data_IF_958481096746
#
_entry.id   IF_958481096746
#
_cell.length_a   1.000
_cell.length_b   1.000
_cell.length_c   1.000
_cell.angle_alpha   90.00
_cell.angle_beta   90.00
_cell.angle_gamma   90.00
#
_symmetry.space_group_name_H-M   'P 1'
#
loop_
_entity.id
_entity.type
_entity.pdbx_description
1 polymer ?
#
# COMPACT_ATOMS: atom_id res chain seq x y z
N UNK A 1 0.08 3.17 -14.86
CA UNK A 1 -0.62 3.94 -14.73
C UNK A 1 -1.70 4.70 -15.50
N UNK A 2 -2.89 4.67 -15.44
CA UNK A 2 -3.90 4.94 -16.61
C UNK A 2 -3.56 6.41 -16.60
N UNK A 3 -2.96 7.13 -17.48
CA UNK A 3 -3.37 8.52 -17.95
C UNK A 3 -3.95 9.31 -19.32
N UNK A 4 -5.19 8.22 -19.05
CA UNK A 4 -6.42 8.67 -19.77
C UNK A 4 -7.20 9.57 -18.97
N UNK A 5 -7.39 9.92 -17.90
CA UNK A 5 -8.04 10.34 -17.08
C UNK A 5 -7.82 11.70 -16.98
N UNK A 6 -8.37 12.77 -17.76
CA UNK A 6 -8.65 14.64 -16.92
C UNK A 6 -7.90 14.62 -16.00
N UNK A 7 -7.50 15.66 -15.85
CA UNK A 7 -6.91 16.60 -14.40
C UNK A 7 -8.53 17.17 -13.74
N UNK A 8 -8.25 16.18 -12.73
CA UNK A 8 -9.58 16.75 -12.10
C UNK A 8 -9.59 18.38 -11.10
N UNK A 9 -9.52 19.37 -11.88
CA UNK A 9 -9.27 20.62 -11.17
C UNK A 9 -10.66 20.89 -10.09
N UNK A 10 -11.73 20.81 -10.87
CA UNK A 10 -12.87 20.97 -9.47
C UNK A 10 -12.89 20.19 -8.99
N UNK A 11 -12.69 18.96 -8.59
CA UNK A 11 -12.68 17.96 -7.86
C UNK A 11 -11.95 18.93 -6.43
N UNK A 12 -10.50 18.84 -7.00
CA UNK A 12 -9.11 19.31 -6.12
C UNK A 12 -9.09 20.79 -5.76
N UNK A 13 -9.79 21.52 -6.02
CA UNK A 13 -10.48 22.70 -5.43
C UNK A 13 -11.46 22.92 -4.12
N UNK A 14 -12.48 21.85 -4.59
CA UNK A 14 -13.57 21.75 -3.76
C UNK A 14 -12.71 20.90 -2.60
N UNK A 15 -11.87 20.07 -2.87
CA UNK A 15 -11.20 19.17 -0.80
C UNK A 15 -10.15 20.07 -0.92
N UNK A 16 -9.90 21.27 -1.05
CA UNK A 16 -9.24 22.10 -0.65
C UNK A 16 -9.54 22.96 0.34
N UNK A 17 -11.54 23.28 -0.21
CA UNK A 17 -12.31 24.33 0.44
C UNK A 17 -12.44 23.85 1.65
N UNK A 18 -13.27 22.21 1.69
CA UNK A 18 -13.02 20.80 2.60
C UNK A 18 -12.11 21.02 3.84
N UNK A 19 -10.63 21.07 3.36
CA UNK A 19 -9.85 21.03 4.12
C UNK A 19 -9.21 22.45 4.75
N UNK A 20 -10.22 23.33 4.49
CA UNK A 20 -9.49 25.02 5.01
C UNK A 20 -7.94 25.35 4.30
N UNK A 21 -7.53 24.81 3.37
CA UNK A 21 -6.71 25.30 2.91
C UNK A 21 -6.60 25.92 1.95
N UNK A 22 -5.55 27.08 1.61
CA UNK A 22 -5.82 28.14 0.37
C UNK A 22 -5.41 27.47 -0.88
N UNK A 23 -4.21 26.24 -1.16
CA UNK A 23 -4.09 25.43 -2.28
C UNK A 23 -3.28 24.39 -1.88
N UNK A 24 -3.18 23.68 -3.07
CA UNK A 24 -1.64 22.43 -3.33
C UNK A 24 -0.92 23.36 -4.09
N UNK A 25 0.50 23.12 -3.42
CA UNK A 25 1.76 23.56 -4.55
C UNK A 25 2.34 22.62 -4.93
N UNK A 26 1.98 21.62 -5.67
CA UNK A 26 3.09 20.77 -6.35
C UNK A 26 4.30 21.03 -6.52
N UNK A 27 5.46 20.07 -6.63
CA UNK A 27 6.55 21.00 -6.79
C UNK A 27 7.41 19.19 -7.73
N UNK A 28 8.57 19.38 -8.54
CA UNK A 28 9.19 18.28 -8.64
C UNK A 28 10.53 19.17 -8.71
N UNK A 29 11.21 17.92 -9.23
CA UNK A 29 12.92 17.45 -9.67
C UNK A 29 13.39 16.28 -9.76
N UNK A 30 13.60 16.01 -10.93
CA UNK A 30 13.97 14.86 -11.73
C UNK A 30 13.38 13.95 -11.21
N UNK A 31 11.76 13.94 -11.36
CA UNK A 31 10.86 12.93 -10.65
C UNK A 31 11.26 12.30 -9.20
N UNK A 32 11.29 13.10 -8.78
CA UNK A 32 11.49 12.42 -7.21
C UNK A 32 10.47 12.54 -6.40
N UNK A 33 9.21 13.34 -7.22
CA UNK A 33 8.05 13.28 -6.97
C UNK A 33 6.91 12.37 -7.59
N UNK A 34 6.60 11.03 -7.55
CA UNK A 34 6.00 10.15 -8.62
C UNK A 34 4.24 9.97 -8.05
N UNK A 35 4.06 10.98 -6.47
CA UNK A 35 2.62 10.93 -6.48
C UNK A 35 2.62 12.08 -6.91
N UNK A 36 2.83 13.32 -7.60
CA UNK A 36 2.82 15.05 -8.31
C UNK A 36 2.45 13.98 -9.36
N UNK A 37 3.41 13.16 -10.23
CA UNK A 37 3.64 13.05 -11.88
C UNK A 37 2.24 11.98 -11.87
N UNK A 38 1.33 11.34 -10.83
CA UNK A 38 0.16 10.53 -11.14
C UNK A 38 -0.62 11.41 -11.21
N UNK A 39 -0.66 12.06 -10.02
CA UNK A 39 -2.27 13.25 -9.51
C UNK A 39 -2.18 14.45 -10.93
N UNK A 40 -1.06 14.43 -11.22
CA UNK A 40 -1.09 15.83 -12.34
C UNK A 40 -1.30 15.20 -13.91
N UNK A 41 -1.11 13.78 -13.87
CA UNK A 41 -1.36 12.87 -15.48
C UNK A 41 -0.27 13.05 -16.20
N UNK A 42 0.79 12.73 -15.68
CA UNK A 42 2.42 13.31 -16.39
C UNK A 42 2.25 11.51 -17.69
N UNK A 43 2.26 12.24 -18.58
CA UNK A 43 3.09 11.04 -19.59
C UNK A 43 4.13 10.12 -19.00
N UNK A 44 3.84 9.35 -19.23
CA UNK A 44 5.17 7.98 -18.84
C UNK A 44 6.68 8.23 -19.59
N UNK A 45 7.92 8.60 -18.53
CA UNK A 45 9.01 8.25 -19.39
C UNK A 45 9.45 9.65 -19.57
N UNK A 46 8.57 10.70 -19.29
CA UNK A 46 8.88 12.64 -19.75
C UNK A 46 9.55 12.49 -17.67
N UNK A 47 10.87 13.15 -17.80
CA UNK A 47 11.65 13.49 -16.72
C UNK A 47 12.35 14.69 -16.88
N UNK A 48 11.82 16.05 -16.39
CA UNK A 48 12.59 17.35 -16.41
C UNK A 48 13.69 17.02 -15.62
N UNK A 49 14.74 17.91 -15.97
CA UNK A 49 15.80 18.17 -15.67
C UNK A 49 16.15 19.53 -14.46
N UNK A 50 14.70 20.02 -14.52
CA UNK A 50 14.76 21.34 -13.46
C UNK A 50 13.65 21.33 -12.97
N UNK A 51 13.63 22.12 -11.88
CA UNK A 51 12.31 22.52 -10.98
C UNK A 51 11.47 22.92 -11.71
N UNK A 52 10.12 22.12 -11.27
CA UNK A 52 8.94 23.10 -11.81
C UNK A 52 8.16 23.15 -10.41
N UNK A 53 7.03 24.22 -10.45
CA UNK A 53 6.30 23.95 -9.40
C UNK A 53 4.74 24.76 -10.13
N UNK A 54 3.92 23.88 -9.27
CA UNK A 54 2.18 24.10 -10.16
C UNK A 54 1.08 24.27 -8.91
N UNK A 55 1.00 25.50 -8.19
CA UNK A 55 0.12 25.44 -7.95
C UNK A 55 -1.24 25.52 -8.29
N UNK A 56 -2.05 24.96 -7.59
CA UNK A 56 -3.47 25.09 -7.75
C UNK A 56 -4.16 25.31 -6.29
N UNK A 57 -4.65 27.34 -6.53
CA UNK A 57 -5.35 27.44 -4.86
C UNK A 57 -6.86 27.21 -5.03
N UNK A 58 -7.31 26.73 -3.65
CA UNK A 58 -8.92 26.81 -3.49
C UNK A 58 -9.71 27.20 -4.11
N UNK A 59 -9.22 28.83 -5.04
CA UNK A 59 -10.31 29.52 -6.06
C UNK A 59 -9.16 30.16 -6.67
N UNK A 60 -10.02 30.06 -7.80
CA UNK A 60 -8.99 30.77 -9.21
C UNK A 60 -8.42 29.79 -9.94
N UNK A 61 -7.77 30.85 -10.70
CA UNK A 61 -6.94 29.35 -11.66
C UNK A 61 -5.74 29.50 -11.50
N UNK A 62 -5.10 28.13 -11.56
CA UNK A 62 -3.68 27.81 -11.24
C UNK A 62 -2.83 28.50 -11.64
N UNK A 63 -1.30 28.11 -11.18
CA UNK A 63 -0.41 28.81 -11.47
C UNK A 63 0.72 28.06 -11.78
N UNK A 64 1.39 27.82 -12.94
CA UNK A 64 2.22 26.77 -13.49
C UNK A 64 4.09 28.27 -13.23
N UNK A 65 4.80 27.23 -12.86
CA UNK A 65 5.78 27.90 -12.64
C UNK A 65 7.18 26.90 -13.45
N UNK A 66 7.72 27.34 -14.50
CA UNK A 66 8.61 26.97 -15.29
C UNK A 66 10.01 27.02 -15.55
N UNK A 67 11.53 26.12 -15.80
CA UNK A 67 12.55 26.96 -16.10
C UNK A 67 12.54 27.17 -17.22
N UNK A 68 13.32 28.40 -18.34
CA UNK A 68 13.62 28.65 -19.27
C UNK A 68 13.81 27.59 -20.33
N UNK A 69 14.33 26.84 -20.10
CA UNK A 69 14.81 25.70 -20.72
C UNK A 69 14.09 24.32 -20.46
N UNK A 70 12.99 24.44 -19.94
CA UNK A 70 11.91 23.49 -19.58
C UNK A 70 10.86 24.30 -20.05
N UNK A 71 10.25 25.21 -20.52
CA UNK A 71 8.87 25.98 -20.93
C UNK A 71 7.64 25.01 -21.09
N UNK A 72 7.52 23.85 -21.58
CA UNK A 72 6.78 22.76 -22.06
C UNK A 72 6.66 21.83 -21.01
N UNK A 73 7.45 22.07 -19.78
CA UNK A 73 6.82 21.03 -18.83
C UNK A 73 5.53 20.79 -18.07
N UNK A 74 4.79 21.62 -18.00
CA UNK A 74 3.57 21.54 -17.49
C UNK A 74 2.27 22.40 -18.49
N UNK A 75 2.16 22.38 -20.19
CA UNK A 75 1.71 22.35 -20.51
C UNK A 75 0.19 21.85 -20.79
N UNK A 76 0.38 20.38 -20.50
CA UNK A 76 -1.32 19.67 -20.46
C UNK A 76 -1.61 20.01 -19.09
N UNK A 77 -1.30 20.97 -18.11
CA UNK A 77 -2.67 21.66 -17.18
C UNK A 77 -2.63 23.14 -17.92
N UNK A 78 -4.18 23.28 -16.87
CA UNK A 78 -4.84 24.12 -17.05
C UNK A 78 -3.80 25.76 -16.11
N UNK A 79 -3.92 27.03 -16.52
CA UNK A 79 -3.67 27.78 -15.78
C UNK A 79 -2.80 29.03 -16.02
N UNK A 80 -2.45 29.82 -15.62
CA UNK A 80 -1.00 31.01 -16.55
C UNK A 80 0.00 30.38 -15.79
N UNK A 81 1.15 30.80 -16.60
CA UNK A 81 2.55 30.20 -16.76
C UNK A 81 3.68 31.34 -16.57
N UNK A 82 4.42 30.99 -15.84
CA UNK A 82 5.39 32.07 -15.29
C UNK A 82 7.04 31.34 -15.41
N UNK A 83 7.92 32.36 -16.58
CA UNK A 83 8.76 31.21 -16.47
C UNK A 83 10.11 31.79 -16.15
N UNK A 84 11.14 30.92 -15.03
CA UNK A 84 12.28 31.45 -14.45
C UNK A 84 13.51 31.03 -15.28
N UNK A 85 14.28 31.86 -15.27
CA UNK A 85 16.13 31.45 -15.82
C UNK A 85 16.66 31.59 -15.08
N UNK A 86 16.68 32.40 -13.03
CA UNK A 86 17.86 32.53 -12.14
C UNK A 86 17.26 32.01 -10.86
N UNK A 87 17.88 31.99 -10.31
CA UNK A 87 17.70 31.90 -8.82
C UNK A 87 16.33 33.06 -8.46
N UNK A 88 16.88 34.58 -8.61
CA UNK A 88 16.36 35.53 -8.34
C UNK A 88 15.12 35.63 -8.49
N UNK A 89 14.66 35.86 -10.49
CA UNK A 89 13.56 35.13 -10.89
C UNK A 89 12.81 34.12 -9.90
N UNK A 90 13.34 32.63 -10.02
CA UNK A 90 12.35 31.83 -9.02
C UNK A 90 11.86 32.26 -8.09
N UNK A 91 12.69 32.97 -7.31
CA UNK A 91 12.26 33.35 -5.79
C UNK A 91 10.98 34.20 -6.05
N UNK A 92 11.22 35.24 -6.98
CA UNK A 92 9.90 36.72 -6.77
C UNK A 92 8.83 35.25 -7.45
N UNK A 93 8.85 34.73 -8.35
CA UNK A 93 7.97 34.17 -8.75
C UNK A 93 7.03 32.96 -7.71
N UNK A 94 7.63 32.46 -7.00
CA UNK A 94 7.51 32.16 -6.05
C UNK A 94 6.81 32.58 -4.73
N UNK A 95 7.00 33.81 -4.51
CA UNK A 95 6.62 35.35 -3.86
C UNK A 95 5.10 35.36 -4.08
N UNK A 96 4.96 35.67 -5.81
CA UNK A 96 3.71 36.01 -6.13
C UNK A 96 2.72 34.78 -6.34
N UNK A 97 3.22 33.64 -6.82
CA UNK A 97 2.34 32.34 -7.03
C UNK A 97 1.47 32.31 -5.80
N UNK A 98 2.37 32.48 -4.03
CA UNK A 98 1.91 32.42 -3.00
C UNK A 98 1.23 33.25 -2.65
N UNK A 99 1.16 34.43 -3.37
CA UNK A 99 0.75 35.68 -2.43
C UNK A 99 -1.08 35.71 -2.01
N UNK A 100 -1.29 36.16 -0.46
CA UNK A 100 -2.43 35.42 -0.46
C UNK A 100 -2.67 34.68 0.20
N UNK A 101 -1.66 33.51 -0.31
CA UNK A 101 -1.81 32.04 1.07
C UNK A 101 -1.51 32.48 2.47
N UNK A 102 -2.10 31.98 2.93
CA UNK A 102 -1.63 31.68 4.92
C UNK A 102 -1.38 29.82 4.87
N UNK A 103 -1.38 29.05 4.49
CA UNK A 103 -1.47 27.73 4.87
C UNK A 103 -1.93 26.79 3.34
N UNK A 104 -0.55 25.95 3.17
CA UNK A 104 -0.39 25.63 1.58
C UNK A 104 -0.04 24.05 1.72
N UNK A 105 -0.81 23.56 1.28
CA UNK A 105 -0.38 21.84 1.29
C UNK A 105 0.87 21.68 -0.02
N UNK A 106 1.52 20.90 0.77
CA UNK A 106 2.72 20.04 0.09
C UNK A 106 3.22 18.80 0.07
N UNK A 107 3.46 18.01 -1.16
CA UNK A 107 3.65 16.61 -0.53
C UNK A 107 4.90 16.26 0.14
N UNK A 108 4.54 16.52 1.71
CA UNK A 108 5.63 16.52 2.78
C UNK A 108 5.27 16.49 3.90
N UNK A 109 5.65 15.45 4.71
CA UNK A 109 5.47 14.81 6.18
C UNK A 109 6.18 14.97 6.90
N UNK A 110 6.37 14.69 8.07
CA UNK A 110 7.28 15.11 8.87
C UNK A 110 7.43 13.29 9.38
N UNK A 111 7.05 12.98 9.93
CA UNK A 111 6.57 11.69 9.95
C UNK A 111 6.35 10.94 9.55
N UNK A 112 5.52 10.73 8.29
CA UNK A 112 5.34 9.48 7.16
C UNK A 112 6.07 9.93 5.87
N UNK A 113 7.11 8.75 5.80
CA UNK A 113 7.86 9.00 4.57
C UNK A 113 7.20 8.36 3.27
N UNK A 114 5.97 7.80 2.86
CA UNK A 114 5.30 7.38 2.14
C UNK A 114 4.23 8.59 1.42
N UNK A 115 4.54 9.72 1.72
CA UNK A 115 3.80 10.76 1.19
C UNK A 115 4.96 12.09 1.37
N UNK A 116 5.87 12.21 2.28
CA UNK A 116 6.97 13.16 1.95
C UNK A 116 8.12 12.76 0.98
N UNK A 117 7.65 13.74 -0.76
CA UNK A 117 8.64 13.73 -1.58
C UNK A 117 9.04 14.76 -1.68
N UNK A 118 9.11 15.99 -1.16
CA UNK A 118 9.97 17.47 -1.46
C UNK A 118 10.50 17.40 -0.33
N UNK A 119 11.89 17.59 -0.87
CA UNK A 119 13.41 17.96 -0.21
C UNK A 119 12.35 19.33 0.55
N UNK A 120 13.77 18.80 2.14
CA UNK A 120 13.55 19.97 3.04
C UNK A 120 13.81 21.27 2.59
N UNK A 121 15.04 21.42 1.82
CA UNK A 121 15.52 23.05 1.54
C UNK A 121 14.37 23.62 0.60
N UNK A 122 13.39 23.07 -0.45
CA UNK A 122 12.34 23.77 -0.56
C UNK A 122 11.10 23.75 -0.03
N UNK A 123 10.41 22.84 0.75
CA UNK A 123 9.86 23.22 1.66
C UNK A 123 10.25 24.41 2.86
N UNK A 124 11.48 24.71 3.06
CA UNK A 124 11.77 25.91 4.03
C UNK A 124 11.60 26.92 2.82
N UNK A 125 12.30 27.04 1.75
CA UNK A 125 11.94 27.80 0.79
C UNK A 125 10.96 28.48 0.62
N UNK A 126 9.57 27.85 0.93
CA UNK A 126 8.09 27.55 0.31
C UNK A 126 8.17 28.75 1.75
N UNK A 127 8.02 27.95 3.10
CA UNK A 127 8.09 28.62 4.49
C UNK A 127 8.63 30.03 4.13
N UNK A 128 9.36 30.46 4.14
CA UNK A 128 9.79 31.58 3.75
C UNK A 128 9.59 32.40 3.30
N UNK A 129 8.33 32.31 2.46
CA UNK A 129 7.35 32.96 1.61
C UNK A 129 6.15 33.67 2.69
N UNK A 130 6.50 33.29 3.92
CA UNK A 130 5.29 33.41 4.82
C UNK A 130 4.06 33.01 4.90
N UNK A 131 4.26 31.41 4.34
CA UNK A 131 3.30 30.55 4.42
C UNK A 131 3.84 29.44 5.46
N UNK A 132 2.30 28.82 6.06
CA UNK A 132 2.58 27.76 6.68
C UNK A 132 2.38 26.21 5.58
N UNK A 133 3.01 25.26 5.69
CA UNK A 133 3.48 24.65 4.84
C UNK A 133 2.98 22.93 5.52
N UNK A 134 1.23 22.36 5.50
CA UNK A 134 1.08 21.28 5.99
C UNK A 134 1.29 20.11 4.92
N UNK A 135 1.00 19.17 5.53
CA UNK A 135 0.74 17.72 4.80
C UNK A 135 -0.51 17.60 3.80
N UNK A 136 -0.01 17.33 2.45
CA UNK A 136 -1.47 16.20 1.71
C UNK A 136 -1.47 15.29 1.75
N UNK A 137 -1.56 15.03 2.89
CA UNK A 137 -1.24 13.03 3.27
C UNK A 137 -2.90 13.00 2.77
N UNK A 138 -4.08 13.81 3.28
CA UNK A 138 -5.23 13.43 3.24
C UNK A 138 -5.63 13.53 1.91
N UNK A 139 -5.22 14.67 1.13
CA UNK A 139 -5.42 14.98 -0.42
C UNK A 139 -5.36 13.72 -0.98
N UNK A 140 -3.84 13.17 -1.21
CA UNK A 140 -3.31 12.48 -1.84
C UNK A 140 -4.02 11.06 -2.12
N UNK A 141 -4.52 10.41 -1.10
CA UNK A 141 -5.62 9.15 -1.21
C UNK A 141 -6.56 9.50 -1.54
N UNK A 142 -7.19 10.55 -1.69
CA UNK A 142 -8.42 10.98 -2.52
C UNK A 142 -8.10 10.76 -3.74
N UNK A 143 -7.40 11.25 -4.29
CA UNK A 143 -6.97 11.51 -5.72
C UNK A 143 -6.01 9.88 -6.18
N UNK A 144 -5.39 9.11 -5.09
CA UNK A 144 -4.68 8.02 -5.77
C UNK A 144 -5.12 6.60 -4.73
N UNK A 145 -6.22 6.89 -4.08
CA UNK A 145 -6.17 5.63 -2.98
C UNK A 145 -8.06 4.98 -3.24
N UNK A 146 -8.93 5.79 -4.07
CA UNK A 146 -10.37 5.85 -4.31
C UNK A 146 -10.62 4.74 -5.03
N UNK A 147 -11.20 3.79 -4.90
CA UNK A 147 -11.36 2.97 -6.35
C UNK A 147 -12.21 3.25 -7.32
N UNK A 148 -12.62 3.00 -8.14
CA UNK A 148 -13.72 3.41 -9.25
C UNK A 148 -14.51 1.67 -8.83
N UNK A 149 -15.85 1.39 -9.58
CA UNK A 149 -16.59 0.81 -9.13
C UNK A 149 -15.72 -0.62 -10.53
N UNK A 150 -14.82 -0.64 -11.24
CA UNK A 150 -14.41 -1.08 -12.22
C UNK A 150 -12.97 -1.67 -11.82
N UNK A 151 -11.99 -0.84 -10.66
CA UNK A 151 -11.35 -0.81 -10.25
C UNK A 151 -11.35 -2.09 -9.16
N UNK A 152 -12.32 -1.99 -8.13
CA UNK A 152 -12.58 -3.05 -7.50
C UNK A 152 -12.75 -3.99 -7.76
N UNK A 153 -14.30 -4.36 -8.68
CA UNK A 153 -13.93 -5.43 -9.67
C UNK A 153 -12.91 -6.04 -9.99
N UNK A 154 -11.84 -5.55 -10.51
CA UNK A 154 -10.20 -6.17 -11.13
C UNK A 154 -9.75 -6.72 -9.80
N UNK A 155 -10.03 -6.25 -8.35
CA UNK A 155 -9.37 -6.47 -7.13
C UNK A 155 -10.12 -7.27 -7.02
N UNK A 156 -11.20 -7.69 -6.83
CA UNK A 156 -11.95 -9.23 -6.75
C UNK A 156 -11.94 -9.83 -7.63
N UNK A 157 -11.51 -10.46 -8.82
CA UNK A 157 -11.13 -10.82 -10.06
C UNK A 157 -9.25 -11.73 -9.26
N UNK A 158 -8.88 -10.90 -8.94
CA UNK A 158 -7.83 -10.69 -8.42
C UNK A 158 -7.01 -11.50 -7.41
N UNK A 159 -8.01 -11.00 -6.11
CA UNK A 159 -8.48 -11.84 -5.19
C UNK A 159 -8.99 -13.10 -5.14
N UNK A 160 -9.92 -13.67 -6.41
CA UNK A 160 -10.77 -14.93 -6.10
C UNK A 160 -8.93 -15.83 -6.89
N UNK A 161 -8.63 -15.42 -7.97
CA UNK A 161 -7.63 -16.09 -8.73
C UNK A 161 -6.36 -16.62 -7.37
N UNK A 162 -5.99 -15.42 -7.02
CA UNK A 162 -4.85 -15.73 -6.13
C UNK A 162 -5.08 -16.88 -4.78
N UNK A 163 -6.39 -16.64 -4.25
CA UNK A 163 -7.15 -17.86 -3.72
C UNK A 163 -6.95 -19.09 -4.44
N UNK A 164 -7.46 -18.70 -5.65
CA UNK A 164 -7.02 -20.51 -6.26
C UNK A 164 -5.60 -21.14 -6.64
N UNK A 165 -4.66 -19.67 -6.61
CA UNK A 165 -3.25 -20.51 -6.23
C UNK A 165 -3.03 -21.02 -4.99
N UNK A 166 -3.46 -20.31 -4.20
CA UNK A 166 -3.09 -20.84 -2.69
C UNK A 166 -3.71 -22.22 -2.84
N UNK A 167 -4.70 -22.95 -3.27
CA UNK A 167 -5.18 -24.25 -3.06
C UNK A 167 -4.35 -24.75 -4.05
N UNK A 168 -4.15 -24.48 -5.21
CA UNK A 168 -3.34 -25.06 -6.09
C UNK A 168 -1.89 -25.99 -5.43
N UNK A 169 -1.14 -24.52 -5.16
CA UNK A 169 0.09 -24.91 -4.13
C UNK A 169 -0.12 -25.46 -3.11
N UNK A 170 -1.12 -25.73 -2.33
CA UNK A 170 -1.20 -26.88 -1.18
C UNK A 170 -1.60 -27.86 -1.74
N UNK A 171 -2.11 -28.27 -2.50
CA UNK A 171 -2.36 -29.67 -3.25
C UNK A 171 -1.43 -29.77 -4.01
N UNK A 172 -0.39 -28.97 -4.70
CA UNK A 172 1.04 -29.63 -5.31
C UNK A 172 2.15 -30.10 -4.10
N UNK A 173 2.52 -29.78 -3.09
CA UNK A 173 2.95 -29.68 -1.73
C UNK A 173 2.17 -31.18 -1.77
N UNK A 174 1.35 -31.49 -1.07
CA UNK A 174 0.37 -32.98 -0.66
C UNK A 174 1.00 -33.80 -1.55
N UNK A 175 0.35 -33.68 -2.93
CA UNK A 175 0.59 -34.56 -3.90
C UNK A 175 2.20 -34.84 -4.39
N UNK A 176 2.79 -34.21 -4.33
CA UNK A 176 4.69 -34.64 -4.64
C UNK A 176 4.84 -34.96 -3.12
N UNK A 177 4.67 -34.48 -1.72
CA UNK A 177 5.39 -36.00 -0.87
C UNK A 177 4.62 -37.13 -0.83
N UNK A 178 3.02 -37.11 -0.76
CA UNK A 178 2.41 -38.33 -1.19
C UNK A 178 3.55 -39.50 -2.05
N UNK A 179 3.62 -38.44 -3.12
CA UNK A 179 4.71 -39.55 -4.35
C UNK A 179 5.81 -39.86 -3.99
N UNK A 180 6.06 -39.61 -2.62
CA UNK A 180 7.40 -39.94 -2.07
C UNK A 180 8.54 -38.62 -3.20
N UNK A 181 8.47 -37.75 -3.20
CA UNK A 181 9.23 -36.59 -4.01
C UNK A 181 9.56 -35.51 -3.05
N UNK A 182 10.35 -35.05 -3.65
CA UNK A 182 10.82 -33.77 -2.90
C UNK A 182 10.44 -32.63 -3.80
N UNK A 183 10.19 -31.26 -2.65
CA UNK A 183 9.10 -30.25 -3.64
C UNK A 183 10.32 -28.82 -2.50
N UNK A 184 10.69 -28.09 -3.10
CA UNK A 184 11.37 -26.81 -2.66
C UNK A 184 10.54 -25.31 -2.17
N UNK A 185 11.11 -24.71 -1.67
CA UNK A 185 10.46 -23.14 -1.85
C UNK A 185 10.30 -22.81 -3.28
N UNK A 186 11.53 -22.70 -4.00
CA UNK A 186 11.77 -22.30 -5.06
C UNK A 186 10.48 -23.31 -6.18
N UNK A 187 10.80 -24.71 -6.11
CA UNK A 187 9.81 -24.96 -6.81
C UNK A 187 8.28 -24.53 -6.50
N UNK A 188 7.89 -24.25 -5.30
CA UNK A 188 6.69 -23.55 -5.03
C UNK A 188 5.99 -22.17 -5.66
N UNK A 189 7.13 -21.05 -5.16
CA UNK A 189 7.21 -19.61 -6.02
C UNK A 189 7.36 -19.91 -7.58
N UNK A 190 8.03 -21.14 -8.21
CA UNK A 190 8.02 -20.81 -9.71
C UNK A 190 6.22 -21.59 -10.31
N UNK A 191 5.95 -22.33 -9.48
CA UNK A 191 4.78 -22.54 -9.79
C UNK A 191 3.84 -21.67 -9.65
N UNK A 192 3.52 -21.02 -8.35
CA UNK A 192 2.70 -19.69 -8.33
C UNK A 192 3.00 -19.03 -9.46
N UNK A 193 3.84 -18.35 -9.71
CA UNK A 193 4.22 -17.36 -10.61
C UNK A 193 3.74 -17.75 -12.17
N UNK A 194 3.80 -19.22 -12.46
CA UNK A 194 3.29 -19.83 -13.52
C UNK A 194 1.80 -19.32 -13.60
N UNK A 195 1.12 -19.75 -12.54
CA UNK A 195 -0.40 -19.65 -12.15
C UNK A 195 -0.96 -18.60 -12.50
N UNK A 196 -0.28 -17.51 -11.99
CA UNK A 196 -0.55 -16.34 -12.36
C UNK A 196 -0.18 -15.40 -13.29
N UNK A 197 0.28 -15.71 -13.84
CA UNK A 197 0.70 -15.43 -15.35
C UNK A 197 -0.22 -16.30 -16.78
N UNK A 198 -0.71 -17.60 -16.56
CA UNK A 198 -1.55 -18.21 -17.09
C UNK A 198 -2.96 -17.92 -17.07
N UNK A 199 -3.30 -18.15 -15.42
CA UNK A 199 -4.18 -16.82 -15.56
C UNK A 199 -4.14 -15.11 -15.72
N UNK A 200 -3.18 -15.06 -16.82
CA UNK A 200 -3.59 -13.53 -16.98
C UNK A 200 -3.53 -12.48 -16.11
N UNK A 201 -2.60 -12.50 -14.89
CA UNK A 201 -2.23 -11.46 -14.02
C UNK A 201 -0.77 -11.54 -13.78
N UNK A 202 -0.38 -10.64 -13.18
CA UNK A 202 0.64 -10.12 -12.90
C UNK A 202 1.10 -9.93 -11.46
N UNK A 203 2.38 -10.11 -10.91
CA UNK A 203 2.97 -9.77 -9.36
C UNK A 203 4.16 -9.24 -9.72
N UNK A 204 4.62 -8.10 -9.20
CA UNK A 204 5.60 -7.44 -9.34
C UNK A 204 7.03 -7.90 -8.92
N UNK A 205 6.89 -8.80 -7.72
CA UNK A 205 8.09 -9.37 -7.23
C UNK A 205 7.62 -11.16 -7.03
N UNK A 206 8.57 -12.12 -6.79
CA UNK A 206 8.39 -12.94 -6.75
C UNK A 206 7.37 -13.47 -5.28
N UNK A 207 6.49 -14.29 -5.01
CA UNK A 207 5.73 -14.86 -3.33
C UNK A 207 6.71 -14.85 -2.62
N UNK A 208 6.31 -14.91 -1.69
CA UNK A 208 6.48 -15.16 -0.09
C UNK A 208 6.54 -16.77 0.07
N UNK A 209 7.48 -17.69 -0.14
CA UNK A 209 7.71 -18.88 0.56
C UNK A 209 8.44 -19.31 1.51
N UNK A 210 7.71 -19.52 2.76
CA UNK A 210 8.98 -19.77 3.94
C UNK A 210 8.06 -20.80 4.35
N UNK A 211 9.89 -22.06 4.71
CA UNK A 211 9.31 -22.85 5.54
C UNK A 211 10.03 -22.47 7.09
N UNK A 212 9.37 -23.02 7.96
CA UNK A 212 9.72 -22.71 9.73
C UNK A 212 10.63 -21.54 9.77
N UNK A 213 12.10 -21.70 9.58
CA UNK A 213 12.94 -20.53 10.14
C UNK A 213 12.50 -19.35 9.42
N UNK A 214 12.38 -19.64 7.82
CA UNK A 214 12.10 -18.80 6.66
C UNK A 214 10.82 -18.44 6.66
N UNK A 215 9.90 -19.05 7.03
CA UNK A 215 8.46 -18.39 7.42
C UNK A 215 8.50 -17.52 8.55
N UNK A 216 9.56 -17.67 9.66
CA UNK A 216 10.10 -16.19 10.46
C UNK A 216 10.93 -15.26 10.20
N UNK A 217 11.33 -14.86 8.83
CA UNK A 217 11.54 -13.91 8.17
C UNK A 217 10.35 -13.36 7.89
N UNK A 218 9.67 -11.93 7.77
CA UNK A 218 8.71 -11.30 7.50
C UNK A 218 8.58 -10.69 5.89
N UNK A 219 10.18 -11.13 5.53
CA UNK A 219 10.43 -10.42 4.06
C UNK A 219 11.65 -11.49 3.43
N UNK A 220 11.25 -13.02 3.55
CA UNK A 220 12.04 -13.71 3.15
C UNK A 220 11.96 -13.74 1.32
N UNK A 221 13.20 -13.77 0.97
CA UNK A 221 13.16 -13.49 -0.39
C UNK A 221 13.76 -15.30 -0.86
N UNK A 222 13.15 -16.14 -2.00
CA UNK A 222 13.51 -17.36 -2.29
C UNK A 222 14.73 -17.71 -2.95
N UNK A 223 15.44 -17.94 -2.52
CA UNK A 223 16.89 -18.07 -3.14
C UNK A 223 16.75 -18.82 -4.35
N UNK A 224 17.40 -18.21 -5.36
CA UNK A 224 17.20 -19.11 -7.19
C UNK A 224 17.69 -20.23 -6.96
N UNK A 225 18.91 -20.63 -6.08
CA UNK A 225 19.45 -21.79 -5.58
C UNK A 225 19.40 -22.41 -4.47
N UNK A 226 20.04 -23.63 -3.87
CA UNK A 226 19.80 -23.89 -2.62
C UNK A 226 18.46 -23.40 -1.26
N UNK A 227 17.37 -23.33 -2.62
CA UNK A 227 16.02 -23.12 -1.26
C UNK A 227 15.79 -24.52 -1.12
N UNK A 228 15.02 -24.09 0.42
CA UNK A 228 14.77 -25.15 1.54
C UNK A 228 13.85 -26.44 1.00
N UNK A 229 13.60 -27.50 1.16
CA UNK A 229 13.15 -28.67 0.90
C UNK A 229 11.90 -28.45 2.12
N UNK A 230 10.52 -29.01 1.31
CA UNK A 230 9.40 -28.73 2.31
C UNK A 230 9.63 -30.77 2.85
N UNK A 231 9.22 -30.17 4.15
CA UNK A 231 9.45 -32.09 4.54
C UNK A 231 7.86 -32.12 6.03
N UNK A 232 7.36 -33.51 5.99
CA UNK A 232 6.77 -33.70 7.09
C UNK A 232 6.96 -33.17 8.02
N UNK A 233 6.30 -32.25 8.79
CA UNK A 233 5.92 -31.63 10.11
C UNK A 233 6.66 -30.21 9.94
N UNK A 234 6.83 -29.42 9.12
CA UNK A 234 7.09 -28.49 8.58
C UNK A 234 6.00 -27.50 8.98
N UNK A 235 6.19 -26.23 8.88
CA UNK A 235 5.25 -25.23 8.91
C UNK A 235 5.28 -24.47 7.44
N UNK A 236 4.68 -24.46 6.46
CA UNK A 236 4.51 -23.29 5.32
C UNK A 236 3.78 -22.00 5.28
N UNK A 237 4.60 -21.01 5.17
CA UNK A 237 3.98 -19.46 4.94
C UNK A 237 4.06 -19.50 3.65
N UNK A 238 2.68 -19.30 3.14
CA UNK A 238 2.43 -18.87 1.61
C UNK A 238 1.85 -16.95 1.52
N UNK A 239 2.77 -16.18 0.71
CA UNK A 239 2.11 -15.07 0.71
C UNK A 239 1.93 -14.87 -0.71
N UNK A 240 1.01 -14.27 -1.49
CA UNK A 240 0.50 -14.17 -2.36
C UNK A 240 -0.19 -12.68 -3.13
N UNK A 241 0.46 -12.14 -3.86
CA UNK A 241 -0.50 -10.86 -4.18
C UNK A 241 -0.25 -10.86 -5.99
N UNK A 242 -0.90 -10.64 -6.87
CA UNK A 242 -1.20 -10.61 -8.09
C UNK A 242 -2.00 -9.26 -8.24
N UNK A 243 -2.66 -8.68 -9.96
CA UNK A 243 -3.37 -7.95 -10.29
C UNK A 243 -3.16 -8.37 -12.27
N UNK A 244 -4.72 -7.88 -12.29
CA UNK A 244 -4.69 -8.20 -14.22
C UNK A 244 -4.05 -7.55 -14.61
N UNK A 245 -3.02 -8.01 -15.23
CA UNK A 245 -2.50 -7.09 -16.44
C UNK A 245 -2.86 -5.93 -17.44
N UNK A 246 -4.08 -5.37 -16.90
CA UNK A 246 -4.85 -4.62 -17.90
C UNK A 246 -4.42 -3.28 -17.24
N UNK A 247 -3.96 -2.31 -17.66
CA UNK A 247 -3.31 -0.96 -16.88
C UNK A 247 -4.54 -0.48 -16.27
N UNK A 248 -4.58 0.34 -14.99
CA UNK A 248 -5.44 0.81 -13.60
C UNK A 248 -6.10 -0.71 -12.85
N UNK A 249 -5.88 -1.78 -13.07
CA UNK A 249 -5.99 -2.74 -12.43
C UNK A 249 -5.59 -2.85 -11.01
N UNK A 250 -6.32 -3.52 -9.79
CA UNK A 250 -5.53 -3.60 -8.26
C UNK A 250 -5.28 -4.58 -8.22
N UNK A 251 -4.28 -4.29 -7.10
CA UNK A 251 -3.77 -5.89 -6.83
C UNK A 251 -5.02 -6.14 -5.41
N UNK A 252 -4.49 -7.61 -5.39
CA UNK A 252 -5.34 -8.13 -4.04
C UNK A 252 -3.95 -9.34 -3.73
N UNK A 253 -4.23 -8.93 -2.09
CA UNK A 253 -2.80 -9.82 -1.34
C UNK A 253 -3.50 -10.58 0.00
N UNK A 254 -2.65 -11.76 -0.38
CA UNK A 254 -3.63 -12.76 1.04
C UNK A 254 -2.19 -13.90 1.64
N UNK A 255 -2.43 -13.51 2.42
CA UNK A 255 -1.14 -14.40 3.22
C UNK A 255 -1.70 -15.77 4.12
N UNK A 256 -1.32 -17.02 3.50
CA UNK A 256 -2.05 -18.51 4.39
C UNK A 256 -0.49 -19.39 4.60
N UNK A 257 -0.89 -19.55 5.65
CA UNK A 257 -0.27 -20.78 6.43
C UNK A 257 -0.37 -22.53 6.48
N UNK A 258 0.53 -23.42 6.01
CA UNK A 258 -0.13 -24.25 6.33
C UNK A 258 0.63 -25.44 7.04
N UNK A 259 0.32 -26.89 7.95
CA UNK A 259 1.31 -27.64 8.52
C UNK A 259 0.92 -28.60 7.58
N UNK A 260 2.66 -29.45 7.60
CA UNK A 260 3.09 -30.23 6.30
C UNK A 260 2.55 -31.13 7.67
N UNK A 261 1.40 -32.45 7.65
CA UNK A 261 1.10 -33.37 8.50
C UNK A 261 -0.09 -33.16 9.13
N UNK A 262 -0.81 -34.11 9.68
CA UNK A 262 -2.08 -34.39 10.55
C UNK A 262 -1.82 -33.26 11.61
N UNK A 263 -1.26 -33.71 12.38
CA UNK A 263 -0.95 -33.38 14.11
C UNK A 263 0.05 -31.97 13.76
N UNK A 264 -0.32 -30.63 14.01
CA UNK A 264 0.97 -29.46 14.01
C UNK A 264 0.84 -29.28 15.83
N UNK A 265 1.98 -29.00 16.04
CA UNK A 265 2.11 -28.57 17.52
C UNK A 265 1.24 -27.94 17.96
N UNK A 266 1.05 -27.50 19.47
CA UNK A 266 0.27 -26.76 20.47
C UNK A 266 0.18 -25.56 20.42
N UNK A 267 1.79 -25.22 20.18
CA UNK A 267 2.23 -23.80 20.43
C UNK A 267 2.11 -23.43 18.99
N UNK A 268 2.08 -24.33 18.08
CA UNK A 268 1.93 -23.16 16.77
C UNK A 268 0.63 -23.15 16.55
N UNK A 269 -0.90 -23.77 16.96
CA UNK A 269 -1.87 -24.18 16.79
C UNK A 269 -2.56 -22.76 17.73
N UNK A 270 -1.44 -22.70 18.97
CA UNK A 270 -2.02 -21.24 19.63
C UNK A 270 -1.24 -20.18 18.87
N UNK A 271 0.00 -19.76 18.35
CA UNK A 271 -0.03 -18.76 17.54
C UNK A 271 -0.70 -18.40 16.11
N UNK A 272 -1.13 -19.20 15.68
CA UNK A 272 -1.97 -18.83 14.81
C UNK A 272 -3.67 -18.31 15.33
N UNK A 273 -4.02 -19.10 16.47
CA UNK A 273 -5.00 -18.50 17.23
C UNK A 273 -5.29 -16.93 17.37
N UNK A 274 -3.98 -17.08 18.14
CA UNK A 274 -3.77 -15.41 18.17
C UNK A 274 -3.45 -14.83 17.10
N UNK A 275 -3.18 -14.63 16.02
CA UNK A 275 -2.78 -14.30 14.41
C UNK A 275 -4.49 -13.92 13.94
N UNK A 276 -4.46 -15.21 13.57
CA UNK A 276 -6.27 -15.05 13.21
C UNK A 276 -7.26 -14.21 14.35
N UNK A 277 -7.24 -14.07 15.26
CA UNK A 277 -7.83 -13.40 16.43
C UNK A 277 -7.86 -11.97 16.12
N UNK A 278 -6.55 -10.98 16.16
CA UNK A 278 -5.73 -10.09 16.02
C UNK A 278 -6.53 -9.69 14.39
N UNK A 279 -6.11 -10.45 13.77
CA UNK A 279 -6.61 -9.93 11.87
C UNK A 279 -8.05 -9.54 12.59
N UNK A 280 -9.07 -10.64 13.30
CA UNK A 280 -10.15 -10.49 12.96
C UNK A 280 -10.55 -9.13 14.09
N UNK A 281 -10.11 -9.22 14.88
CA UNK A 281 -10.53 -7.69 16.39
C UNK A 281 -10.24 -6.31 14.75
N UNK A 282 -9.50 -6.21 14.17
CA UNK A 282 -8.95 -4.86 13.25
C UNK A 282 -10.41 -5.05 11.85
N UNK A 283 -10.60 -6.10 11.44
CA UNK A 283 -11.59 -6.25 10.66
C UNK A 283 -13.07 -5.34 11.08
N UNK A 284 -13.07 -6.32 12.26
CA UNK A 284 -14.98 -6.19 13.15
C UNK A 284 -14.59 -4.61 13.73
N UNK A 285 -13.51 -4.04 14.09
CA UNK A 285 -12.84 -2.57 14.54
C UNK A 285 -13.41 -1.75 13.55
N UNK A 286 -12.59 -2.20 12.31
CA UNK A 286 -12.81 -1.28 10.88
C UNK A 286 -14.24 -1.20 10.54
N UNK A 287 -15.31 -2.18 10.68
CA UNK A 287 -16.75 -2.50 10.31
C UNK A 287 -17.18 -1.68 11.19
N UNK A 288 -16.89 -1.45 12.78
CA UNK A 288 -17.69 -1.02 13.42
C UNK A 288 -18.19 0.78 13.20
N UNK A 289 -16.19 1.12 13.15
CA UNK A 289 -16.39 2.42 13.18
C UNK A 289 -17.08 3.03 11.56
N UNK A 290 -16.33 2.39 10.23
CA UNK A 290 -17.05 2.68 9.25
C UNK A 290 -18.92 2.67 9.16
N UNK A 291 -19.80 1.36 9.93
CA UNK A 291 -20.71 1.38 9.92
C UNK A 291 -21.55 2.65 10.49
N UNK A 292 -20.62 3.11 11.99
CA UNK A 292 -21.56 4.11 12.72
C UNK A 292 -21.06 5.40 12.36
N UNK A 293 -19.93 5.65 11.46
CA UNK A 293 -19.74 6.83 10.92
C UNK A 293 -18.49 7.57 11.47
N UNK A 294 -17.80 6.51 12.28
CA UNK A 294 -16.67 7.24 13.33
C UNK A 294 -15.63 7.61 12.54
N UNK A 295 -14.88 8.64 12.76
CA UNK A 295 -13.60 8.55 11.97
C UNK A 295 -12.84 7.71 12.71
N UNK A 296 -11.95 6.87 12.23
CA UNK A 296 -10.81 6.23 12.19
C UNK A 296 -9.73 6.64 11.46
N UNK A 297 -8.38 5.98 11.89
CA UNK A 297 -7.46 6.44 11.65
C UNK A 297 -6.95 4.99 10.76
N UNK A 298 -5.42 4.94 10.03
CA UNK A 298 -4.65 3.87 10.49
C UNK A 298 -3.50 3.89 11.23
N UNK A 299 -3.43 3.69 12.16
CA UNK A 299 -2.38 3.75 13.50
C UNK A 299 -3.42 3.19 14.47
N UNK A 300 -5.17 3.70 14.74
CA UNK A 300 -5.66 3.04 15.69
C UNK A 300 -5.75 1.55 15.26
N UNK A 301 -6.22 1.04 13.90
CA UNK A 301 -6.24 -0.12 13.33
C UNK A 301 -5.06 -1.17 13.76
N UNK A 302 -3.95 -0.46 13.47
CA UNK A 302 -2.82 -0.89 13.76
C UNK A 302 -2.47 -1.11 15.55
N UNK A 303 -3.01 -0.30 16.38
CA UNK A 303 -3.04 -0.49 17.88
C UNK A 303 -3.98 -1.32 18.11
N UNK A 304 -5.26 -1.57 17.71
CA UNK A 304 -6.05 -2.67 17.97
C UNK A 304 -5.05 -4.26 17.61
N UNK A 305 -4.84 -4.17 16.50
CA UNK A 305 -4.11 -5.79 16.31
C UNK A 305 -2.69 -5.74 17.45
N UNK A 306 -1.83 -5.30 17.76
CA UNK A 306 -0.87 -5.14 18.45
C UNK A 306 -1.41 -5.38 20.01
N UNK A 307 -2.60 -4.70 20.13
CA UNK A 307 -3.17 -4.98 21.36
C UNK A 307 -3.28 -6.44 21.68
N UNK A 308 -4.30 -7.01 20.77
CA UNK A 308 -4.51 -8.65 20.82
C UNK A 308 -3.14 -9.31 20.95
N UNK A 309 -2.13 -9.63 20.05
CA UNK A 309 -0.86 -9.72 19.88
C UNK A 309 0.00 -9.61 21.68
N UNK A 310 -0.36 -8.41 21.91
CA UNK A 310 0.52 -8.12 23.65
C UNK A 310 0.06 -8.94 24.42
N UNK A 311 -0.98 -8.77 24.11
CA UNK A 311 -2.39 -9.14 25.74
C UNK A 311 -1.86 -11.23 25.28
N UNK A 312 -1.99 -11.48 24.25
CA UNK A 312 -1.35 -13.30 24.15
C UNK A 312 0.02 -13.12 24.82
N UNK A 313 1.14 -12.00 25.06
CA UNK A 313 2.39 -12.38 25.77
C UNK A 313 3.35 -12.56 24.16
N UNK A 314 3.04 -12.36 22.84
CA UNK A 314 3.85 -12.06 21.85
C UNK A 314 3.99 -11.09 21.24
N UNK A 315 4.03 -9.59 21.96
CA UNK A 315 4.12 -8.44 21.34
C UNK A 315 5.37 -8.16 21.20
N UNK A 316 7.18 -8.92 21.44
CA UNK A 316 8.09 -8.10 20.86
C UNK A 316 8.00 -9.10 19.26
N UNK A 317 7.22 -10.12 19.16
CA UNK A 317 7.65 -11.07 17.66
C UNK A 317 6.85 -9.75 17.03
N UNK A 318 5.95 -9.76 16.84
CA UNK A 318 5.12 -8.53 15.88
C UNK A 318 5.57 -7.24 15.27
N UNK A 319 6.89 -7.52 14.58
CA UNK A 319 7.88 -6.63 14.01
C UNK A 319 7.69 -5.43 13.15
N UNK A 320 6.43 -5.56 12.35
CA UNK A 320 5.97 -4.52 11.20
C UNK A 320 4.61 -4.05 11.58
N UNK A 321 4.54 -3.36 10.87
CA UNK A 321 2.92 -2.62 10.69
C UNK A 321 2.34 -3.41 10.56
N UNK A 322 0.61 -3.32 10.80
CA UNK A 322 -0.21 -4.59 10.36
C UNK A 322 -1.40 -4.24 9.14
N UNK A 323 -0.87 -3.64 8.48
CA UNK A 323 -1.19 -3.64 7.27
C UNK A 323 -0.95 -2.32 5.79
N UNK A 324 -1.26 -2.05 5.04
CA UNK A 324 -1.04 -1.40 3.90
C UNK A 324 -2.46 -1.06 2.95
N UNK A 325 -2.04 0.39 2.40
CA UNK A 325 -2.73 0.54 1.16
C UNK A 325 -2.55 0.06 0.05
N UNK A 326 -4.06 -0.71 -0.51
CA UNK A 326 -3.53 -1.39 -2.02
C UNK A 326 -4.07 -0.57 -2.93
N UNK A 327 -3.67 -0.16 -4.10
CA UNK A 327 -3.83 0.40 -5.79
C UNK A 327 -3.44 -0.64 -6.58
N UNK A 328 -3.14 0.70 -7.74
CA UNK A 328 -2.02 -0.54 -8.96
C UNK A 328 -0.83 -0.71 -8.78
N UNK A 329 -0.32 -0.20 -7.44
CA UNK A 329 0.80 -0.55 -6.66
C UNK A 329 0.58 -1.33 -5.60
N UNK A 330 1.22 -2.45 -5.03
CA UNK A 330 1.05 -3.11 -3.88
C UNK A 330 1.26 -2.55 -2.38
N UNK A 331 2.01 -1.50 -2.39
CA UNK A 331 1.81 -0.38 -1.35
C UNK A 331 1.88 0.78 -2.09
N UNK A 332 0.10 0.77 -2.01
CA UNK A 332 -0.49 2.06 -2.35
C UNK A 332 -0.22 3.61 -1.41
N UNK A 333 -0.85 4.29 -2.03
CA UNK A 333 -0.65 5.49 -1.40
C UNK A 333 -1.52 6.35 -0.25
N UNK A 334 -2.65 5.56 -0.27
CA UNK A 334 -3.56 5.83 1.00
C UNK A 334 -3.39 5.77 2.52
N UNK A 335 -3.86 5.63 3.45
CA UNK A 335 -3.28 5.41 4.67
C UNK A 335 -2.85 3.77 4.68
N UNK A 336 -2.15 3.82 5.79
CA UNK A 336 -1.48 2.10 6.30
C UNK A 336 -1.84 2.05 7.78
N UNK A 337 -2.38 0.91 7.79
CA UNK A 337 -2.40 0.48 9.15
C UNK A 337 -0.67 0.55 9.86
N UNK A 338 -0.68 2.03 10.73
CA UNK A 338 0.82 1.84 10.91
C UNK A 338 0.91 3.11 12.16
N UNK A 339 1.82 2.42 13.59
CA UNK A 339 1.84 3.20 14.95
C UNK A 339 3.34 2.70 15.24
N UNK A 340 3.65 1.71 14.40
CA UNK A 340 4.85 0.70 14.35
C UNK A 340 6.21 1.69 13.97
N UNK A 341 6.07 1.76 12.72
CA UNK A 341 7.64 1.97 11.70
C UNK A 341 6.99 3.76 11.76
N UNK A 342 5.79 3.63 11.45
CA UNK A 342 5.58 4.96 11.02
C UNK A 342 3.76 5.70 11.68
N UNK A 343 4.12 6.75 12.28
CA UNK A 343 2.67 7.43 12.64
C UNK A 343 1.93 7.84 11.57
N UNK A 344 0.75 7.06 10.98
CA UNK A 344 -0.18 6.89 9.89
C UNK A 344 -1.57 7.50 10.63
N UNK A 345 -1.22 9.07 11.24
CA UNK A 345 -2.20 9.49 11.43
C UNK A 345 -3.62 9.96 10.18
N UNK A 346 -3.19 9.33 9.36
CA UNK A 346 -4.32 9.45 8.13
C UNK A 346 -5.97 8.73 8.37
N UNK A 347 -7.18 9.60 7.88
CA UNK A 347 -7.88 8.87 8.16
C UNK A 347 -8.32 7.56 7.37
N UNK A 348 -9.17 6.02 7.38
CA UNK A 348 -9.48 5.10 6.67
C UNK A 348 -10.46 6.38 5.78
N UNK A 349 -11.05 6.42 4.39
CA UNK A 349 -11.80 7.31 3.53
C UNK A 349 -12.77 6.12 3.01
N UNK A 350 -14.07 6.01 2.69
CA UNK A 350 -14.85 5.30 1.70
C UNK A 350 -13.68 5.08 0.25
N UNK A 351 -13.99 3.88 0.04
CA UNK A 351 -13.92 4.05 -1.02
C UNK A 351 -12.16 3.19 -1.54
N UNK A 352 -11.54 3.68 -0.14
CA UNK A 352 -10.14 2.80 0.39
C UNK A 352 -9.95 1.30 0.55
N UNK A 353 -9.30 0.73 -0.27
CA UNK A 353 -8.56 -0.68 0.23
C UNK A 353 -7.37 -0.80 0.86
N UNK A 354 -7.10 -1.53 2.20
CA UNK A 354 -5.84 -2.02 2.32
C UNK A 354 -6.25 -3.46 3.21
N UNK A 355 -4.80 -3.66 3.10
CA UNK A 355 -4.61 -5.26 4.10
C UNK A 355 -4.86 -5.04 5.21
N UNK A 356 -5.10 -6.23 6.21
CA UNK A 356 -5.35 -6.47 7.36
C UNK A 356 -4.42 -7.70 7.58
N UNK A 357 -3.00 -7.87 7.94
CA UNK A 357 -2.02 -8.64 7.99
C UNK A 357 -1.38 -9.07 9.06
N UNK A 358 -1.77 -8.73 10.32
CA UNK A 358 -0.83 -9.24 11.21
C UNK A 358 -0.06 -10.28 11.04
N UNK A 359 1.33 -10.60 12.01
CA UNK A 359 2.32 -12.32 12.27
C UNK A 359 3.38 -11.96 13.59
N UNK A 360 3.52 -13.11 13.84
CA UNK A 360 3.93 -13.43 15.22
C UNK A 360 5.62 -14.53 14.40
N UNK A 361 6.65 -13.59 14.58
CA UNK A 361 7.82 -14.51 14.17
C UNK A 361 9.02 -14.21 15.17
N UNK A 362 9.10 -16.14 15.42
CA UNK A 362 9.59 -16.48 16.64
C UNK A 362 10.74 -17.31 15.72
N UNK A 363 12.01 -16.51 15.38
CA UNK A 363 12.99 -17.75 14.66
C UNK A 363 13.90 -18.52 15.66
N UNK A 364 13.62 -18.46 16.37
CA UNK A 364 14.63 -19.72 17.71
C UNK A 364 13.58 -21.07 17.64
N UNK A 365 12.38 -20.53 17.41
CA UNK A 365 11.33 -21.81 17.67
C UNK A 365 10.82 -22.25 16.12
N UNK A 366 11.06 -21.45 14.91
CA UNK A 366 11.05 -21.80 13.63
C UNK A 366 9.64 -21.53 13.63
N UNK A 367 8.87 -20.67 14.16
CA UNK A 367 7.68 -20.32 13.84
C UNK A 367 7.17 -18.91 13.15
N UNK A 368 7.23 -18.48 11.86
CA UNK A 368 6.72 -17.96 11.65
C UNK A 368 4.92 -17.46 10.86
N UNK A 369 4.15 -17.05 11.60
CA UNK A 369 2.71 -17.05 10.98
C UNK A 369 1.88 -15.63 10.41
N UNK A 370 1.90 -15.56 9.62
CA UNK A 370 0.99 -14.15 8.86
C UNK A 370 -0.58 -14.76 8.58
N UNK A 371 -1.35 -14.29 8.99
CA UNK A 371 -2.59 -14.18 8.12
C UNK A 371 -2.99 -12.89 7.82
N UNK A 372 -3.38 -13.16 6.28
CA UNK A 372 -4.08 -11.49 5.86
C UNK A 372 -5.12 -11.31 4.54
N UNK A 373 -6.05 -10.36 4.80
CA UNK A 373 -6.83 -10.40 3.77
C UNK A 373 -6.76 -9.31 3.48
N UNK A 374 -7.62 -8.77 2.65
CA UNK A 374 -8.02 -7.18 1.97
C UNK A 374 -9.30 -6.65 2.62
N UNK A 375 -9.52 -5.29 2.77
CA UNK A 375 -10.58 -4.73 3.37
C UNK A 375 -10.49 -3.57 2.91
N UNK A 376 -11.84 -3.99 2.33
CA UNK A 376 -12.48 -2.36 1.40
C UNK A 376 -13.55 -1.69 2.40
N UNK A 377 -13.33 -0.51 2.24
CA UNK A 377 -14.05 0.71 3.15
C UNK A 377 -15.68 1.31 2.17
N UNK A 378 -16.40 0.60 2.09
CA UNK A 378 -17.68 0.39 1.19
C UNK A 378 -18.35 1.47 1.55
N UNK A 379 -18.41 2.78 2.79
CA UNK A 379 -18.88 3.63 2.84
C UNK A 379 -19.89 3.69 4.03
N UNK A 380 -19.97 1.82 4.17
CA UNK A 380 -21.27 1.76 5.00
C UNK A 380 -20.64 0.10 6.07
N UNK A 381 -19.51 0.18 6.19
CA UNK A 381 -19.14 -1.01 6.69
C UNK A 381 -17.25 -1.17 5.88
N UNK A 382 -17.17 -2.49 6.69
CA UNK A 382 -16.12 -3.13 5.72
C UNK A 382 -16.42 -4.60 5.08
N UNK A 383 -16.16 -4.26 3.47
CA UNK A 383 -16.00 -5.26 3.10
C UNK A 383 -14.82 -6.34 3.38
N UNK A 384 -14.52 -8.00 3.67
CA UNK A 384 -13.47 -8.32 3.90
C UNK A 384 -13.27 -9.18 2.40
N UNK A 385 -12.65 -8.62 1.53
CA UNK A 385 -12.46 -9.33 0.42
C UNK A 385 -11.77 -10.67 -0.01
N UNK A 386 -12.27 -11.69 -1.33
CA UNK A 386 -11.45 -12.90 -1.12
C UNK A 386 -11.58 -14.12 -0.26
N UNK A 387 -13.10 -14.09 -0.48
CA UNK A 387 -13.52 -15.24 0.86
C UNK A 387 -12.79 -16.79 -0.12
N UNK A 388 -13.00 -17.88 0.54
CA UNK A 388 -13.24 -18.02 2.28
C UNK A 388 -11.59 -16.99 2.38
N UNK A 389 -11.93 -17.24 3.75
CA UNK A 389 -10.33 -16.55 4.81
C UNK A 389 -10.16 -17.41 5.65
N UNK A 390 -8.95 -17.55 5.81
CA UNK A 390 -7.93 -18.46 6.66
C UNK A 390 -8.63 -18.54 8.13
N UNK A 391 -9.30 -19.66 8.94
CA UNK A 391 -9.91 -19.85 10.30
C UNK A 391 -9.11 -20.70 10.50
N UNK A 392 -8.12 -21.81 10.39
CA UNK A 392 -7.53 -22.52 10.45
C UNK A 392 -6.33 -22.99 10.06
N UNK A 393 -5.41 -23.32 10.82
CA UNK A 393 -4.27 -23.82 10.27
C UNK A 393 -4.25 -24.69 9.70
N UNK A 394 -3.63 -24.44 7.94
CA UNK A 394 -4.00 -25.75 6.54
C UNK A 394 -3.71 -27.38 7.21
N UNK A 395 -3.65 -28.46 6.98
CA UNK A 395 -3.06 -29.29 7.48
C UNK A 395 -3.25 -30.12 6.14
N UNK A 396 -2.05 -29.77 5.34
CA UNK A 396 -1.32 -30.76 4.22
C UNK A 396 -1.20 -32.06 4.46
N UNK A 397 -2.13 -33.01 4.62
CA UNK A 397 -2.05 -34.43 4.77
C UNK A 397 -1.20 -35.30 4.32
N UNK A 398 -0.36 -35.85 4.23
CA UNK A 398 0.64 -36.77 3.08
C UNK A 398 0.70 -38.46 3.92
#
# INVERSE_FOLDING_TARGET
MDNSRPFELEKMQAELKEAGLDGWLFYDFRGLDPIAHSILRFASGKMGTRRWFFFVPAEGEPSKLVHAIETAALDHLPGSKTVYGTRQSLDAALQEILSGSSRVAMNYAADNPYVSRVDAGTVEKVRSKGVEVVTSGELIQIFESVLSPEQLESHRRAGAHIRGVVDEVFALVGDTLRAGRTITERDICDYANKSIREGGFENDHDPIVGVNEHAADPHFEVPAEDSAEVRPGDLLLFDVWARETKPGSIYADITWCAFIGSEPPEEMLKVFSVVRDSRKAACERAHEAFSSGEEIRGCDLDRVTRGVIAEAGYGEYFVHRTGHSLHECIHGNGAHLDDFETYDDRKLIPGTLFTVEPGIYMPDKRIGIRSEVDVYHTGQGAEVTGPPHQEELVRIEI
#
